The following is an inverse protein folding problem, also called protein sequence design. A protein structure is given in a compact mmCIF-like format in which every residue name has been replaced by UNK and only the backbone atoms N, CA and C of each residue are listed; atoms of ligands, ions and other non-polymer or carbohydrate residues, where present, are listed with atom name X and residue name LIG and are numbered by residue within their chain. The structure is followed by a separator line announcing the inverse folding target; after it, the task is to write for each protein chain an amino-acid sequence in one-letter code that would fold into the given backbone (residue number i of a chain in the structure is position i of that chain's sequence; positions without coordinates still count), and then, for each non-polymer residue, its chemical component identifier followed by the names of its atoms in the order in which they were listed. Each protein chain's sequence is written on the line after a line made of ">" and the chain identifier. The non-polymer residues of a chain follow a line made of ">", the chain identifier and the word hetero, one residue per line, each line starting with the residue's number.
data_IF_395673974700
#
_entry.id   IF_395673974700
#
_cell.length_a   1.000
_cell.length_b   1.000
_cell.length_c   1.000
_cell.angle_alpha   90.00
_cell.angle_beta   90.00
_cell.angle_gamma   90.00
#
_symmetry.space_group_name_H-M   'P 1'
#
loop_
_entity.id
_entity.type
_entity.pdbx_description
1 polymer ?
#
# COMPACT_ATOMS: atom_id res chain seq x y z
N UNK A 1 6.05 9.22 6.23
CA UNK A 1 5.47 8.01 6.81
C UNK A 1 4.51 8.32 7.82
N UNK A 2 4.93 8.44 9.13
CA UNK A 2 4.65 8.91 10.45
C UNK A 2 3.70 9.98 10.13
N UNK A 3 3.83 10.83 9.93
CA UNK A 3 2.99 12.27 9.60
C UNK A 3 1.67 12.18 9.00
N UNK A 4 2.03 11.13 7.72
CA UNK A 4 0.86 11.01 6.86
C UNK A 4 0.12 10.12 7.64
N UNK A 5 0.45 9.37 8.44
CA UNK A 5 -0.56 8.35 8.99
C UNK A 5 -1.15 9.24 10.27
N UNK A 6 -0.64 9.86 11.15
CA UNK A 6 -0.92 10.76 11.91
C UNK A 6 -1.72 11.71 11.68
N UNK A 7 -1.73 12.13 10.59
CA UNK A 7 -3.02 13.15 9.85
C UNK A 7 -4.40 12.58 9.59
N UNK A 8 -3.94 11.02 9.27
CA UNK A 8 -5.32 10.53 8.78
C UNK A 8 -5.90 9.84 10.74
N UNK A 9 -5.28 9.78 11.65
CA UNK A 9 -5.73 9.09 13.03
C UNK A 9 -6.70 10.68 13.59
N UNK A 10 -7.29 10.86 13.25
CA UNK A 10 -8.10 12.19 13.71
C UNK A 10 -9.38 12.54 13.21
N UNK A 11 -9.91 12.85 13.73
CA UNK A 11 -11.91 12.40 13.57
C UNK A 11 -12.56 14.38 14.05
N UNK A 12 -13.67 14.88 13.69
CA UNK A 12 -14.05 15.64 14.22
C UNK A 12 -15.45 15.04 14.89
N UNK A 13 -15.43 14.10 15.14
CA UNK A 13 -16.44 13.48 16.24
C UNK A 13 -15.61 13.73 17.69
N UNK A 14 -14.36 13.70 17.82
CA UNK A 14 -13.65 13.96 18.94
C UNK A 14 -13.87 15.18 19.60
N UNK A 15 -13.79 15.98 18.78
CA UNK A 15 -14.00 17.51 18.69
C UNK A 15 -12.63 18.02 19.64
N UNK A 16 -12.98 18.67 20.69
CA UNK A 16 -11.08 19.13 21.34
C UNK A 16 -10.53 18.13 21.84
N UNK A 17 -11.41 17.09 22.44
CA UNK A 17 -11.08 16.12 23.51
C UNK A 17 -9.67 15.19 22.36
N UNK A 18 -10.16 15.12 21.08
CA UNK A 18 -8.31 14.69 20.62
C UNK A 18 -7.24 15.54 20.66
N UNK A 19 -7.54 16.80 21.21
CA UNK A 19 -6.57 17.17 21.70
C UNK A 19 -5.17 16.78 23.37
N UNK A 20 -6.00 16.06 23.93
CA UNK A 20 -5.70 15.29 24.98
C UNK A 20 -5.20 14.35 24.62
N UNK A 21 -5.13 13.34 23.55
CA UNK A 21 -4.11 12.43 22.85
C UNK A 21 -3.29 12.55 21.91
N UNK A 22 -3.30 13.84 21.38
CA UNK A 22 -2.79 14.23 20.35
C UNK A 22 -1.23 14.56 20.80
N UNK A 23 -0.22 14.60 19.73
CA UNK A 23 -0.48 12.95 18.98
C UNK A 23 -0.55 12.19 19.09
N UNK A 24 -1.11 11.26 18.31
CA UNK A 24 -1.04 9.70 18.58
C UNK A 24 0.04 9.00 17.95
N UNK A 25 0.66 9.20 17.42
CA UNK A 25 2.26 8.82 16.41
C UNK A 25 3.29 10.11 17.15
N UNK A 26 3.81 9.37 18.04
CA UNK A 26 4.60 10.69 18.72
C UNK A 26 6.13 10.57 17.77
N UNK A 27 6.70 11.70 17.72
CA UNK A 27 7.91 11.86 17.35
C UNK A 27 9.31 11.53 18.07
N UNK A 28 9.65 10.53 17.20
CA UNK A 28 11.00 9.56 18.07
C UNK A 28 10.27 8.21 18.24
N UNK A 29 8.94 8.18 18.64
CA UNK A 29 8.39 6.47 19.03
C UNK A 29 9.22 5.82 17.95
N UNK A 30 9.08 4.66 17.89
CA UNK A 30 9.14 3.39 16.77
C UNK A 30 7.89 3.08 16.18
N UNK A 31 8.18 2.87 14.96
CA UNK A 31 7.12 2.20 14.17
C UNK A 31 6.09 1.54 15.02
N UNK A 32 6.44 0.61 15.11
CA UNK A 32 5.33 -0.43 16.30
C UNK A 32 4.95 0.19 17.34
N UNK A 33 5.48 1.13 18.41
CA UNK A 33 4.88 2.08 19.50
C UNK A 33 3.81 2.84 18.61
N UNK A 34 4.21 3.31 17.42
CA UNK A 34 2.87 4.21 16.71
C UNK A 34 1.62 3.40 16.27
N UNK A 35 1.97 1.78 16.17
CA UNK A 35 0.96 1.17 15.58
C UNK A 35 0.18 0.66 16.85
N UNK A 36 0.89 0.53 17.96
CA UNK A 36 0.05 -0.31 19.06
C UNK A 36 -1.61 1.26 19.38
N UNK A 37 -0.33 2.59 19.58
CA UNK A 37 -1.58 3.19 19.46
C UNK A 37 -2.35 3.93 18.66
N UNK A 38 -1.88 3.05 17.49
CA UNK A 38 -3.08 3.96 16.53
C UNK A 38 -4.30 2.38 16.84
N UNK A 39 -3.91 0.93 16.31
CA UNK A 39 -4.94 0.13 17.13
C UNK A 39 -5.86 0.76 17.94
N UNK A 40 -5.15 0.66 18.99
CA UNK A 40 -5.40 0.98 20.57
C UNK A 40 -6.92 2.19 20.16
N UNK A 41 -6.44 3.45 19.61
CA UNK A 41 -7.62 4.19 19.23
C UNK A 41 -8.28 3.53 18.62
N UNK A 42 -8.06 2.92 17.42
CA UNK A 42 -8.87 2.47 16.41
C UNK A 42 -10.05 1.20 16.76
N UNK A 43 -9.68 0.64 17.99
CA UNK A 43 -10.19 -0.41 18.70
C UNK A 43 -11.41 0.64 19.56
N UNK A 44 -10.64 1.33 20.60
CA UNK A 44 -11.34 2.27 21.71
C UNK A 44 -12.33 3.60 20.55
N UNK A 45 -12.67 3.47 19.32
CA UNK A 45 -13.52 4.08 18.66
C UNK A 45 -14.52 3.38 18.04
N UNK A 46 -14.54 2.31 18.25
CA UNK A 46 -15.77 1.01 17.71
C UNK A 46 -15.09 0.15 16.79
N UNK A 47 -14.28 0.09 16.25
CA UNK A 47 -13.69 -1.15 15.21
C UNK A 47 -13.47 -2.40 16.04
N UNK A 48 -14.01 -3.31 15.39
CA UNK A 48 -13.21 -4.78 16.34
C UNK A 48 -11.88 -4.80 16.04
N UNK A 49 -11.09 -5.51 16.82
CA UNK A 49 -9.84 -5.56 16.57
C UNK A 49 -9.46 -6.24 15.49
N UNK A 50 -9.93 -7.23 14.73
CA UNK A 50 -9.98 -7.90 13.55
C UNK A 50 -10.34 -7.08 12.42
N UNK A 51 -10.69 -6.15 12.04
CA UNK A 51 -11.16 -5.45 11.54
C UNK A 51 -10.16 -4.19 11.94
N UNK A 52 -9.95 -3.62 12.95
CA UNK A 52 -8.27 -2.30 12.74
C UNK A 52 -7.30 -2.78 12.38
N UNK A 53 -6.90 -4.50 12.61
CA UNK A 53 -5.80 -5.52 12.25
C UNK A 53 -5.89 -5.12 10.34
N UNK A 54 -7.48 -5.47 9.98
CA UNK A 54 -7.21 -5.60 8.41
C UNK A 54 -7.04 -4.21 7.82
N UNK A 55 -7.46 -3.00 8.42
CA UNK A 55 -7.02 -2.17 8.48
C UNK A 55 -5.50 -1.36 8.48
N UNK A 56 -4.92 -1.54 9.47
CA UNK A 56 -3.54 -1.47 9.78
C UNK A 56 -2.36 -2.19 8.97
N UNK A 57 -3.08 -3.93 8.39
CA UNK A 57 -2.04 -4.37 7.76
C UNK A 57 -3.11 -5.19 6.74
N UNK A 58 -3.13 -4.73 5.81
CA UNK A 58 -3.53 -5.43 4.79
C UNK A 58 -3.17 -6.24 3.94
N UNK A 59 -3.73 -7.53 3.62
CA UNK A 59 -2.79 -8.01 2.59
C UNK A 59 -2.96 -7.31 1.20
N UNK A 60 -2.34 -7.60 0.25
CA UNK A 60 -2.03 -7.47 -0.99
C UNK A 60 -3.39 -7.70 -1.80
N UNK A 61 -3.70 -6.27 -2.10
CA UNK A 61 -5.00 -6.58 -2.46
C UNK A 61 -5.10 -5.56 -4.16
N UNK A 62 -4.59 -4.93 -3.96
CA UNK A 62 -3.91 -3.74 -5.32
C UNK A 62 -3.48 -4.65 -6.65
N UNK A 63 -4.08 -4.27 -7.24
CA UNK A 63 -3.44 -5.31 -8.60
C UNK A 63 -4.14 -6.66 -8.78
N UNK A 64 -4.78 -7.54 -7.39
CA UNK A 64 -5.01 -8.55 -7.26
C UNK A 64 -6.28 -9.33 -8.31
N UNK A 65 -5.91 -9.70 -9.60
CA UNK A 65 -6.81 -10.23 -10.75
C UNK A 65 -7.85 -11.29 -9.57
N UNK A 66 -7.43 -12.49 -8.89
CA UNK A 66 -7.60 -13.19 -8.07
C UNK A 66 -8.94 -12.88 -6.61
N UNK A 67 -8.64 -11.67 -6.38
CA UNK A 67 -9.26 -11.23 -5.21
C UNK A 67 -10.83 -10.61 -5.38
N UNK A 68 -12.16 -11.24 -4.77
CA UNK A 68 -13.36 -11.06 -4.84
C UNK A 68 -13.67 -9.58 -5.20
N UNK A 69 -14.80 -9.08 -5.46
CA UNK A 69 -14.87 -7.45 -6.00
C UNK A 69 -15.24 -7.36 -4.00
N UNK A 70 -16.10 -7.82 -3.20
CA UNK A 70 -16.47 -7.44 -2.10
C UNK A 70 -15.34 -6.74 -1.62
N UNK A 71 -13.79 -8.27 -1.49
CA UNK A 71 -12.92 -8.08 -0.33
C UNK A 71 -11.93 -6.85 -0.88
N UNK A 72 -12.56 -6.60 -2.22
CA UNK A 72 -11.40 -5.30 -2.50
C UNK A 72 -12.22 -3.95 -2.57
N UNK A 73 -13.00 -4.10 -2.11
CA UNK A 73 -13.82 -2.86 -2.08
C UNK A 73 -13.63 -2.65 -0.41
N UNK A 74 -13.34 -3.54 0.32
CA UNK A 74 -13.60 -3.48 1.69
C UNK A 74 -11.96 -2.56 1.75
N UNK A 75 -10.96 -3.10 1.23
CA UNK A 75 -9.39 -2.62 1.37
C UNK A 75 -9.66 -0.79 0.21
N UNK A 76 -10.23 -1.05 -0.70
CA UNK A 76 -10.17 0.58 -1.10
C UNK A 76 -10.79 1.11 -0.43
N UNK A 77 -12.18 1.13 0.03
CA UNK A 77 -12.83 2.18 1.11
C UNK A 77 -12.01 2.30 2.07
N UNK A 78 -10.97 1.83 2.87
CA UNK A 78 -10.52 2.20 4.05
C UNK A 78 -9.34 2.24 3.24
N UNK A 79 -8.69 2.53 2.57
CA UNK A 79 -7.43 2.71 1.75
C UNK A 79 -7.57 4.47 1.70
N UNK A 80 -8.82 4.52 1.58
CA UNK A 80 -9.20 6.04 1.26
C UNK A 80 -9.36 6.78 2.96
N UNK A 81 -9.28 6.30 4.04
CA UNK A 81 -9.49 6.55 5.14
C UNK A 81 -8.46 6.94 5.89
N UNK A 82 -6.81 5.86 5.82
CA UNK A 82 -6.06 6.03 6.58
C UNK A 82 -4.70 5.58 5.45
N UNK A 83 -3.98 6.03 5.66
CA UNK A 83 -2.69 4.99 5.38
C UNK A 83 -2.27 4.01 5.73
N UNK A 84 -2.30 2.72 5.37
CA UNK A 84 -1.29 1.04 6.26
C UNK A 84 -0.21 1.19 6.47
N UNK A 85 0.07 0.51 7.64
CA UNK A 85 1.67 0.02 8.05
C UNK A 85 2.13 -1.12 6.75
N UNK A 86 3.48 -0.61 6.53
CA UNK A 86 4.34 -1.50 5.54
C UNK A 86 5.27 -2.26 5.95
N UNK A 87 5.82 -2.91 5.70
CA UNK A 87 7.20 -3.62 6.04
C UNK A 87 6.98 -5.12 6.55
N UNK A 88 7.93 -5.77 7.19
CA UNK A 88 7.84 -7.03 7.51
C UNK A 88 7.45 -6.94 8.78
N UNK A 89 6.48 -7.58 9.19
CA UNK A 89 5.76 -7.92 10.66
C UNK A 89 5.03 -8.79 10.70
N UNK A 90 5.15 -9.27 12.31
CA UNK A 90 4.40 -10.74 12.45
C UNK A 90 4.22 -9.88 13.88
N UNK A 91 3.10 -9.81 14.05
CA UNK A 91 2.15 -8.94 15.28
C UNK A 91 1.22 -9.95 15.63
N UNK A 92 1.34 -10.42 17.07
CA UNK A 92 0.17 -10.60 18.10
C UNK A 92 -0.48 -9.75 18.58
N UNK A 93 -2.20 -10.01 18.89
CA UNK A 93 -2.70 -8.98 18.99
C UNK A 93 -3.79 -9.45 20.31
N UNK A 94 -3.98 -9.13 21.31
CA UNK A 94 -5.49 -8.86 21.95
C UNK A 94 -5.96 -7.81 22.90
N UNK A 95 -7.38 -8.27 22.72
CA UNK A 95 -8.37 -7.14 23.28
C UNK A 95 -8.96 -7.45 24.66
N UNK A 96 -8.31 -8.59 24.84
CA UNK A 96 -9.18 -9.70 26.21
C UNK A 96 -9.71 -10.45 26.19
N UNK A 97 -10.56 -10.10 24.91
CA UNK A 97 -11.54 -11.03 24.33
C UNK A 97 -11.23 -11.89 23.50
N UNK A 98 -10.27 -11.57 22.44
CA UNK A 98 -9.91 -12.63 21.48
C UNK A 98 -8.21 -12.46 21.25
N UNK A 99 -7.71 -13.07 20.71
CA UNK A 99 -6.29 -13.10 20.52
C UNK A 99 -5.24 -13.79 19.16
N UNK A 100 -5.31 -12.64 19.06
CA UNK A 100 -4.71 -13.07 17.00
C UNK A 100 -3.18 -12.74 16.61
N UNK A 101 -3.05 -13.20 15.49
CA UNK A 101 -1.59 -13.20 14.91
C UNK A 101 -1.97 -13.29 13.67
N UNK A 102 -1.01 -12.32 12.62
CA UNK A 102 -0.67 -11.42 11.11
C UNK A 102 0.21 -11.39 10.95
N UNK A 103 0.97 -11.71 9.56
CA UNK A 103 1.75 -11.48 8.87
C UNK A 103 1.29 -10.35 7.99
N UNK A 104 2.41 -9.91 7.45
CA UNK A 104 2.84 -8.49 6.93
C UNK A 104 1.92 -9.42 5.27
N UNK A 105 1.76 -8.18 4.48
CA UNK A 105 1.20 -8.88 3.20
C UNK A 105 2.32 -9.91 2.14
N UNK A 106 3.53 -9.53 2.46
CA UNK A 106 4.51 -10.61 1.65
C UNK A 106 4.87 -11.48 3.15
N UNK A 107 4.36 -11.41 4.45
CA UNK A 107 5.32 -12.68 4.99
C UNK A 107 6.53 -12.80 5.31
N UNK A 108 7.80 -11.99 5.19
CA UNK A 108 8.86 -12.29 5.56
C UNK A 108 8.88 -12.73 6.81
N UNK A 109 8.45 -12.61 7.77
CA UNK A 109 8.17 -12.71 9.08
C UNK A 109 8.11 -14.36 9.38
N UNK A 110 8.73 -15.45 10.17
CA UNK A 110 8.12 -16.48 10.12
C UNK A 110 6.94 -16.82 11.54
N UNK A 111 5.98 -17.69 10.69
CA UNK A 111 5.14 -17.65 12.07
C UNK A 111 4.29 -18.74 12.28
N UNK A 112 4.58 -19.87 13.62
CA UNK A 112 4.39 -20.92 13.41
C UNK A 112 3.23 -21.17 14.72
N UNK A 113 1.95 -21.91 14.32
CA UNK A 113 0.85 -22.31 15.85
C UNK A 113 1.12 -23.82 16.07
N UNK A 114 1.14 -24.36 16.53
CA UNK A 114 -0.24 -25.74 16.96
C UNK A 114 -0.98 -25.32 18.27
N UNK A 115 -1.72 -26.49 17.63
CA UNK A 115 -3.41 -27.02 18.97
C UNK A 115 -3.14 -27.99 19.49
N UNK A 116 -3.14 -27.88 20.92
CA UNK A 116 -3.15 -29.20 21.74
C UNK A 116 -4.69 -29.99 21.81
N UNK A 117 -4.44 -31.41 22.22
CA UNK A 117 -5.57 -31.25 23.21
C UNK A 117 -6.10 -31.35 24.05
N UNK A 118 -5.64 -30.51 25.02
CA UNK A 118 -5.95 -29.41 26.09
C UNK A 118 -6.61 -27.66 25.40
N UNK A 119 -7.49 -27.90 24.20
CA UNK A 119 -6.99 -26.47 23.57
C UNK A 119 -6.28 -25.76 23.99
N UNK A 120 -4.89 -25.59 24.24
CA UNK A 120 -3.83 -24.99 24.52
C UNK A 120 -3.40 -24.26 22.57
N UNK A 121 -3.43 -23.49 22.56
CA UNK A 121 -2.44 -22.90 21.48
C UNK A 121 -1.18 -22.08 21.46
N UNK A 122 -0.46 -22.70 20.88
CA UNK A 122 1.54 -22.01 21.37
C UNK A 122 1.37 -21.33 19.60
N UNK A 123 1.94 -19.97 19.75
CA UNK A 123 2.35 -19.09 18.58
C UNK A 123 3.71 -18.81 19.10
N UNK A 124 4.80 -19.00 17.68
CA UNK A 124 5.99 -19.02 17.84
C UNK A 124 6.38 -18.55 16.11
N UNK A 125 7.80 -17.72 16.69
CA UNK A 125 8.48 -17.78 14.89
C UNK A 125 8.55 -19.36 14.88
N UNK A 126 9.32 -19.84 15.57
CA UNK A 126 9.83 -21.57 15.10
C UNK A 126 9.18 -22.24 15.99
N UNK A 127 9.03 -23.65 15.05
CA UNK A 127 8.90 -24.84 16.15
C UNK A 127 9.90 -25.20 17.01
N UNK A 128 9.43 -25.59 18.11
CA UNK A 128 10.43 -25.85 19.18
C UNK A 128 11.25 -24.81 20.72
N UNK A 129 10.40 -23.84 20.47
CA UNK A 129 10.63 -23.04 21.56
C UNK A 129 10.13 -22.62 22.98
N UNK A 130 9.12 -23.88 22.89
CA UNK A 130 8.27 -24.17 24.22
C UNK A 130 8.79 -25.76 24.03
N UNK A 131 8.89 -26.70 25.44
CA UNK A 131 8.89 -28.19 25.09
C UNK A 131 7.60 -28.12 25.64
N UNK A 132 7.10 -28.84 24.39
CA UNK A 132 5.71 -29.63 24.15
C UNK A 132 5.67 -31.10 23.91
N UNK A 133 4.90 -31.74 24.42
CA UNK A 133 4.23 -33.17 24.25
C UNK A 133 3.67 -33.58 22.91
N UNK A 134 4.47 -33.75 21.80
CA UNK A 134 4.04 -33.56 20.56
C UNK A 134 3.05 -34.85 20.46
N UNK A 135 2.88 -35.96 21.59
CA UNK A 135 1.82 -36.77 21.18
C UNK A 135 0.52 -35.79 21.42
N UNK A 136 0.18 -34.90 21.89
CA UNK A 136 -0.99 -34.04 22.39
C UNK A 136 -1.17 -32.57 21.55
N UNK A 137 -0.24 -32.85 20.33
CA UNK A 137 -0.37 -32.02 19.23
C UNK A 137 -1.96 -32.31 18.43
N UNK A 138 -2.75 -31.67 18.55
CA UNK A 138 -3.69 -32.18 17.41
C UNK A 138 -3.27 -31.21 15.41
N UNK A 139 -2.83 -30.20 15.78
CA UNK A 139 -2.86 -29.74 14.53
C UNK A 139 -1.50 -28.91 14.45
N UNK A 140 -0.48 -28.64 13.50
CA UNK A 140 0.34 -27.76 13.11
C UNK A 140 0.53 -26.72 12.31
N UNK A 141 0.30 -25.68 12.06
CA UNK A 141 0.21 -25.20 10.77
C UNK A 141 1.17 -23.93 10.98
N UNK A 142 1.64 -22.85 9.73
CA UNK A 142 2.13 -21.79 9.48
C UNK A 142 1.42 -20.75 9.29
N UNK A 143 1.52 -19.42 9.55
CA UNK A 143 0.58 -18.55 9.58
C UNK A 143 1.25 -17.88 7.78
N UNK A 144 -0.11 -17.90 7.00
CA UNK A 144 0.91 -17.24 5.23
C UNK A 144 0.72 -16.02 5.46
N UNK A 145 1.42 -15.32 4.21
CA UNK A 145 1.00 -14.12 3.91
C UNK A 145 0.09 -13.45 4.38
N UNK A 146 -0.46 -12.04 4.75
CA UNK A 146 -1.67 -11.61 4.87
C UNK A 146 -2.95 -12.18 5.32
N UNK A 147 -2.76 -13.06 6.23
CA UNK A 147 -3.19 -14.31 6.65
C UNK A 147 -3.48 -13.68 7.82
N UNK A 148 -5.02 -13.86 8.69
CA UNK A 148 -4.83 -13.83 9.92
C UNK A 148 -5.21 -14.81 11.32
N UNK A 149 -4.74 -15.32 12.36
CA UNK A 149 -5.29 -16.64 13.21
C UNK A 149 -6.13 -15.75 14.25
N UNK A 150 -7.07 -16.05 14.46
CA UNK A 150 -8.12 -15.22 15.26
C UNK A 150 -8.67 -16.35 16.36
N UNK A 151 -8.74 -16.20 17.81
CA UNK A 151 -9.18 -17.03 18.81
C UNK A 151 -9.97 -16.50 19.65
N UNK A 152 -11.45 -16.57 19.34
CA UNK A 152 -12.09 -16.15 20.41
C UNK A 152 -12.21 -16.77 21.87
N UNK A 153 -12.08 -16.13 22.79
CA UNK A 153 -11.87 -16.70 24.20
C UNK A 153 -13.08 -17.24 24.87
N UNK A 154 -14.00 -16.38 24.70
CA UNK A 154 -15.31 -16.61 24.91
C UNK A 154 -15.68 -17.74 24.61
N UNK A 155 -15.94 -18.15 23.63
CA UNK A 155 -16.78 -19.38 22.60
C UNK A 155 -15.65 -20.23 22.86
N UNK A 156 -14.43 -20.15 22.93
CA UNK A 156 -13.23 -21.27 23.10
C UNK A 156 -13.40 -21.35 21.57
N UNK A 157 -13.57 -20.75 20.28
CA UNK A 157 -13.01 -21.03 18.57
C UNK A 157 -12.10 -20.21 18.20
N UNK A 158 -11.15 -21.00 17.36
CA UNK A 158 -10.31 -20.99 16.51
C UNK A 158 -11.13 -20.26 15.38
N UNK A 159 -10.99 -19.11 14.46
CA UNK A 159 -12.02 -18.35 13.57
C UNK A 159 -11.09 -18.55 12.37
N UNK A 160 -11.02 -18.73 11.34
CA UNK A 160 -10.13 -18.75 9.98
C UNK A 160 -10.32 -17.61 9.46
N UNK A 161 -8.84 -17.17 8.68
CA UNK A 161 -9.11 -15.94 8.04
C UNK A 161 -10.04 -16.06 6.77
N UNK A 162 -10.57 -16.73 6.16
CA UNK A 162 -11.58 -16.69 5.00
C UNK A 162 -12.71 -15.88 5.78
N UNK A 163 -13.28 -16.82 7.35
CA UNK A 163 -14.63 -16.57 7.70
C UNK A 163 -14.14 -14.96 8.64
N UNK A 164 -13.14 -14.72 8.70
CA UNK A 164 -13.19 -13.23 9.31
C UNK A 164 -13.62 -12.56 8.16
N UNK A 165 -12.74 -12.62 7.04
CA UNK A 165 -12.63 -12.10 5.62
C UNK A 165 -13.89 -11.49 5.40
N UNK A 166 -14.91 -12.65 5.39
CA UNK A 166 -16.08 -12.86 4.70
C UNK A 166 -17.17 -12.22 5.73
N UNK A 167 -17.26 -12.20 7.14
CA UNK A 167 -18.03 -11.32 7.98
C UNK A 167 -17.76 -9.76 7.64
N UNK A 168 -16.62 -9.10 7.67
CA UNK A 168 -16.26 -7.98 7.88
C UNK A 168 -16.75 -7.61 6.40
N UNK A 169 -16.15 -8.35 5.25
CA UNK A 169 -16.89 -7.55 4.14
C UNK A 169 -17.52 -7.58 3.29
N UNK A 170 -18.48 -8.22 4.28
CA UNK A 170 -20.02 -8.57 4.18
C UNK A 170 -20.76 -7.23 5.01
N UNK A 171 -19.98 -7.05 6.05
CA UNK A 171 -20.72 -6.30 6.91
C UNK A 171 -21.53 -4.79 6.54
N UNK A 172 -21.11 -4.18 5.41
CA UNK A 172 -21.29 -3.28 4.85
C UNK A 172 -21.60 -3.18 3.25
N UNK A 173 -22.04 -2.43 2.24
CA UNK A 173 -21.87 -2.18 1.05
C UNK A 173 -21.23 -1.15 0.80
N UNK A 174 -19.75 -1.60 0.65
CA UNK A 174 -18.30 -1.00 0.10
C UNK A 174 -18.23 -0.35 -0.96
N UNK A 175 -18.84 -1.45 -2.02
CA UNK A 175 -19.10 -1.18 -3.17
C UNK A 175 -19.92 -0.42 -3.73
N UNK A 176 -21.01 0.13 -2.99
CA UNK A 176 -21.79 0.90 -3.44
C UNK A 176 -20.99 2.61 -2.73
N UNK A 177 -20.74 2.14 -1.49
CA UNK A 177 -19.99 3.61 -1.27
C UNK A 177 -19.03 3.74 -1.60
N UNK A 178 -18.02 2.87 -2.53
CA UNK A 178 -17.04 3.88 -3.33
C UNK A 178 -18.10 4.31 -4.57
N UNK A 179 -19.28 3.57 -5.28
CA UNK A 179 -19.50 4.08 -6.71
C UNK A 179 -19.69 5.05 -6.42
N UNK A 180 -20.65 5.48 -4.66
CA UNK A 180 -20.93 6.90 -5.13
C UNK A 180 -20.30 7.50 -4.59
N UNK A 181 -19.22 7.83 -4.17
CA UNK A 181 -18.55 8.69 -4.29
C UNK A 181 -16.79 8.65 -4.41
N UNK A 182 -16.26 7.91 -5.65
CA UNK A 182 -15.58 7.90 -6.30
C UNK A 182 -15.46 8.43 -7.91
N UNK A 183 -14.64 9.54 -8.22
CA UNK A 183 -14.79 10.19 -9.45
C UNK A 183 -12.58 9.42 -10.46
N UNK A 184 -12.95 8.36 -10.87
CA UNK A 184 -12.12 8.40 -11.32
C UNK A 184 -11.80 8.90 -12.91
N UNK A 185 -10.31 9.81 -12.56
CA UNK A 185 -9.84 10.31 -13.84
C UNK A 185 -10.25 10.44 -14.71
N UNK A 186 -9.68 9.19 -14.90
CA UNK A 186 -9.50 8.48 -16.73
C UNK A 186 -10.49 8.20 -17.37
N UNK A 187 -11.67 7.71 -16.50
CA UNK A 187 -13.16 7.50 -17.22
C UNK A 187 -14.06 8.71 -17.08
N UNK A 188 -13.47 9.93 -16.85
CA UNK A 188 -13.74 11.23 -16.90
C UNK A 188 -13.68 11.65 -19.22
N UNK A 189 -14.89 11.92 -19.41
CA UNK A 189 -14.95 11.85 -20.87
C UNK A 189 -13.89 13.02 -21.48
N UNK A 190 -13.27 12.88 -22.63
CA UNK A 190 -12.14 13.60 -23.10
C UNK A 190 -13.08 14.77 -23.80
N UNK A 191 -12.82 16.07 -23.23
CA UNK A 191 -12.72 17.47 -23.81
C UNK A 191 -11.14 17.29 -24.94
N UNK A 192 -12.09 17.46 -26.06
CA UNK A 192 -10.39 17.82 -27.33
C UNK A 192 -9.45 18.35 -26.75
N UNK A 193 -8.39 17.92 -26.23
CA UNK A 193 -7.20 19.15 -26.09
C UNK A 193 -6.49 19.68 -27.16
N UNK A 194 -6.18 20.43 -27.80
CA UNK A 194 -5.47 20.76 -28.69
C UNK A 194 -4.37 20.76 -28.51
N UNK A 195 -3.53 19.53 -28.92
CA UNK A 195 -1.71 19.14 -28.96
C UNK A 195 -1.12 20.30 -29.69
N UNK A 196 -0.29 21.27 -28.99
CA UNK A 196 0.43 22.60 -29.97
C UNK A 196 1.72 21.54 -30.29
N UNK A 197 1.77 21.83 -31.76
CA UNK A 197 2.77 21.10 -32.38
C UNK A 197 3.98 21.87 -32.47
N UNK A 198 5.06 21.53 -31.57
CA UNK A 198 6.33 22.43 -31.75
C UNK A 198 7.23 21.68 -33.02
N UNK A 199 7.15 23.08 -33.45
CA UNK A 199 8.17 23.11 -34.57
C UNK A 199 9.76 22.53 -33.61
N UNK A 200 10.76 22.07 -35.17
CA UNK A 200 12.11 21.78 -34.45
C UNK A 200 12.58 22.32 -33.80
N UNK A 201 13.04 23.88 -34.01
CA UNK A 201 13.49 24.92 -33.57
C UNK A 201 12.94 24.85 -31.82
N UNK A 202 12.05 25.42 -32.07
CA UNK A 202 10.97 25.06 -30.53
C UNK A 202 11.45 24.34 -29.62
N UNK A 203 11.46 22.88 -30.52
CA UNK A 203 12.11 21.81 -29.48
C UNK A 203 13.05 21.88 -29.00
N UNK A 204 14.05 22.03 -29.57
CA UNK A 204 15.64 21.96 -29.76
C UNK A 204 15.74 22.94 -28.82
N UNK A 205 15.13 24.33 -28.55
CA UNK A 205 15.93 25.48 -27.75
C UNK A 205 15.10 24.81 -26.20
N UNK A 206 13.66 23.96 -26.57
CA UNK A 206 13.35 23.65 -25.29
C UNK A 206 14.00 22.81 -24.66
N UNK A 207 14.60 21.55 -25.06
CA UNK A 207 15.48 20.61 -24.66
C UNK A 207 17.11 20.86 -24.02
N UNK A 208 17.51 22.06 -24.57
CA UNK A 208 18.17 22.77 -23.98
C UNK A 208 18.26 23.52 -22.95
N UNK A 209 17.35 24.15 -22.75
CA UNK A 209 16.76 25.11 -21.69
C UNK A 209 16.36 24.19 -20.55
N UNK A 210 15.99 22.96 -20.61
CA UNK A 210 15.82 21.78 -20.03
C UNK A 210 17.08 21.00 -19.61
N UNK A 211 17.96 21.32 -20.10
CA UNK A 211 19.05 20.63 -20.26
C UNK A 211 19.14 18.98 -20.38
N UNK A 212 18.46 18.54 -21.25
CA UNK A 212 18.48 17.38 -22.07
C UNK A 212 19.46 17.25 -22.99
N UNK A 213 20.26 15.91 -22.76
CA UNK A 213 21.08 15.66 -23.88
C UNK A 213 20.80 14.30 -25.02
N UNK A 214 21.55 14.25 -25.89
CA UNK A 214 21.15 13.05 -26.21
C UNK A 214 21.52 12.02 -26.05
N UNK A 215 21.94 11.85 -25.35
CA UNK A 215 22.29 10.84 -24.43
C UNK A 215 20.82 10.47 -23.78
N UNK A 216 20.48 11.45 -22.90
CA UNK A 216 19.08 11.21 -22.13
C UNK A 216 17.70 10.99 -23.12
N UNK A 217 17.78 11.35 -24.54
CA UNK A 217 17.09 11.11 -25.64
C UNK A 217 16.67 9.90 -26.12
N UNK A 218 18.06 9.62 -26.59
CA UNK A 218 18.48 7.33 -26.77
C UNK A 218 18.46 6.93 -25.93
N UNK A 219 19.26 7.12 -24.83
CA UNK A 219 19.12 6.14 -23.80
C UNK A 219 18.37 5.76 -22.91
N UNK A 220 17.21 7.11 -22.21
CA UNK A 220 16.45 7.24 -21.55
C UNK A 220 15.17 7.17 -21.84
N UNK A 221 14.84 8.29 -22.85
CA UNK A 221 13.53 8.39 -22.94
C UNK A 221 13.08 7.18 -24.12
N UNK A 222 13.75 6.97 -25.48
CA UNK A 222 13.54 6.40 -26.21
C UNK A 222 13.26 4.87 -25.88
N UNK A 223 14.12 4.00 -25.19
CA UNK A 223 13.44 2.65 -24.75
C UNK A 223 11.65 2.89 -23.56
N UNK A 224 11.89 4.16 -22.88
CA UNK A 224 10.66 4.45 -22.20
C UNK A 224 9.09 4.44 -23.45
N UNK A 225 9.62 4.86 -24.23
CA UNK A 225 8.83 5.65 -25.11
C UNK A 225 8.03 4.36 -25.88
N UNK A 226 8.97 3.40 -26.36
CA UNK A 226 8.71 2.31 -27.15
C UNK A 226 8.40 0.87 -26.43
N UNK A 227 8.86 0.98 -25.30
CA UNK A 227 8.32 -0.32 -24.36
C UNK A 227 7.42 0.03 -23.34
N UNK A 228 7.54 1.29 -22.92
CA UNK A 228 6.00 1.57 -21.93
C UNK A 228 7.09 1.31 -20.30
N UNK A 229 8.34 1.15 -20.02
CA UNK A 229 9.51 0.70 -19.08
C UNK A 229 10.40 1.75 -19.20
N UNK A 230 10.84 1.47 -17.50
CA UNK A 230 11.85 2.43 -17.53
C UNK A 230 13.29 1.81 -18.43
N UNK A 231 14.02 2.45 -18.43
CA UNK A 231 14.88 2.21 -19.48
C UNK A 231 16.10 1.35 -18.46
N UNK A 232 16.33 0.19 -18.93
CA UNK A 232 17.53 -0.68 -18.15
C UNK A 232 18.91 -0.53 -18.59
N UNK A 233 20.04 -0.20 -18.01
CA UNK A 233 21.09 -0.10 -17.97
C UNK A 233 22.11 -0.89 -17.94
N UNK A 234 22.98 -0.81 -17.82
CA UNK A 234 24.32 -1.62 -17.22
C UNK A 234 25.10 -0.95 -16.89
N UNK A 235 25.36 -1.17 -15.61
CA UNK A 235 27.06 -0.37 -14.75
C UNK A 235 27.97 -0.43 -15.59
N UNK A 236 28.43 -1.66 -16.26
CA UNK A 236 29.34 -1.94 -16.22
C UNK A 236 29.71 -3.64 -16.45
N UNK A 237 30.73 -4.52 -17.26
CA UNK A 237 30.70 -5.91 -17.39
C UNK A 237 31.89 -5.98 -16.38
N UNK A 238 31.82 -7.48 -15.79
CA UNK A 238 33.09 -8.38 -15.11
C UNK A 238 33.69 -8.91 -16.36
N UNK A 239 33.32 -9.07 -17.53
CA UNK A 239 33.96 -9.64 -18.51
C UNK A 239 35.04 -9.26 -19.00
N UNK A 240 35.99 -10.02 -18.74
CA UNK A 240 37.55 -9.39 -19.41
C UNK A 240 37.83 -8.87 -20.61
N UNK A 241 38.76 -7.59 -20.59
CA UNK A 241 38.91 -7.09 -21.76
C UNK A 241 39.71 -7.70 -22.30
N UNK A 242 39.94 -8.11 -23.61
CA UNK A 242 40.84 -8.99 -24.63
C UNK A 242 42.52 -7.94 -24.47
N UNK A 243 43.44 -8.73 -24.13
CA UNK A 243 44.45 -7.82 -24.16
C UNK A 243 45.44 -7.21 -25.73
N UNK A 244 44.50 -7.74 -26.50
CA UNK A 244 45.10 -7.73 -28.00
C UNK A 244 44.13 -7.03 -29.01
N UNK A 245 43.00 -6.96 -28.25
CA UNK A 245 41.65 -5.97 -28.76
C UNK A 245 42.42 -4.68 -29.63
N UNK A 246 42.11 -4.11 -30.10
CA UNK A 246 42.32 -2.92 -31.05
C UNK A 246 40.75 -1.88 -31.15
N UNK A 247 40.00 -2.51 -30.43
CA UNK A 247 38.71 -1.62 -29.84
C UNK A 247 38.90 -1.14 -28.66
N UNK A 248 38.88 0.49 -29.27
CA UNK A 248 39.10 1.57 -27.71
C UNK A 248 37.48 1.44 -26.85
N UNK A 249 38.29 1.07 -25.70
CA UNK A 249 36.97 1.03 -24.56
C UNK A 249 37.08 2.34 -23.80
N UNK A 250 36.00 2.72 -22.99
CA UNK A 250 35.78 3.97 -22.45
C UNK A 250 36.88 3.44 -20.50
N UNK A 251 37.94 4.38 -20.12
CA UNK A 251 38.61 3.65 -18.92
C UNK A 251 37.80 2.93 -17.91
N UNK A 252 36.78 3.33 -17.62
CA UNK A 252 36.08 2.94 -16.31
C UNK A 252 35.62 0.96 -16.70
N UNK A 253 35.68 1.12 -17.81
CA UNK A 253 35.46 -0.50 -18.40
C UNK A 253 36.35 -1.55 -18.17
N UNK A 254 37.78 -0.87 -17.83
CA UNK A 254 38.91 -1.78 -17.33
C UNK A 254 38.96 -1.92 -15.81
N UNK A 255 38.32 -1.72 -15.33
CA UNK A 255 37.90 -1.76 -13.84
C UNK A 255 36.89 -2.60 -13.56
N UNK A 256 37.10 -3.67 -12.53
CA UNK A 256 36.31 -4.48 -11.96
C UNK A 256 35.32 -3.52 -11.21
N UNK A 257 33.82 -3.79 -11.25
CA UNK A 257 32.69 -3.16 -10.64
C UNK A 257 32.42 -3.79 -9.24
N UNK A 258 32.76 -2.96 -8.29
CA UNK A 258 32.02 -3.88 -6.90
C UNK A 258 30.90 -2.77 -6.80
N UNK A 259 29.67 -3.75 -6.78
CA UNK A 259 28.14 -3.87 -6.21
C UNK A 259 27.90 -3.90 -4.61
N UNK A 260 27.57 -3.45 -4.15
CA UNK A 260 26.43 -3.73 -2.88
C UNK A 260 25.17 -3.70 -3.24
N UNK A 261 24.66 -5.13 -2.57
CA UNK A 261 23.53 -5.79 -3.34
C UNK A 261 22.71 -6.19 -1.87
N UNK A 262 21.28 -5.77 -1.34
CA UNK A 262 20.64 -6.07 -0.16
C UNK A 262 20.55 -7.93 -0.91
N UNK A 263 20.74 -8.37 0.52
CA UNK A 263 20.71 -9.48 0.42
C UNK A 263 19.28 -10.34 0.21
N UNK A 264 18.44 -9.86 1.25
CA UNK A 264 16.39 -9.83 1.12
C UNK A 264 16.08 -8.57 0.87
N UNK A 265 15.94 -8.27 -0.25
CA UNK A 265 15.28 -6.63 -0.63
C UNK A 265 13.65 -7.45 -0.18
N UNK A 266 13.35 -5.85 0.77
CA UNK A 266 11.43 -6.62 0.54
C UNK A 266 10.56 -6.75 0.11
N UNK A 267 10.96 -5.93 -1.16
CA UNK A 267 10.12 -5.77 -1.86
C UNK A 267 11.22 -5.68 -3.42
N UNK A 268 10.86 -6.73 -4.10
CA UNK A 268 11.59 -6.48 -5.95
C UNK A 268 10.64 -6.46 -6.71
N UNK A 269 11.28 -5.69 -8.28
CA UNK A 269 10.15 -5.20 -9.16
C UNK A 269 9.16 -5.74 -9.88
N UNK A 270 9.18 -7.35 -9.65
CA UNK A 270 8.05 -8.23 -9.73
C UNK A 270 6.71 -7.69 -8.94
N UNK A 271 7.36 -7.95 -7.88
CA UNK A 271 6.20 -7.66 -6.84
C UNK A 271 5.39 -6.41 -6.19
N UNK A 272 6.22 -5.39 -6.65
CA UNK A 272 6.27 -3.98 -6.08
C UNK A 272 5.08 -3.23 -7.11
N UNK A 273 4.30 -3.56 -7.74
CA UNK A 273 2.88 -3.06 -8.62
C UNK A 273 1.85 -3.80 -7.79
N UNK A 274 1.65 -4.84 -7.05
CA UNK A 274 0.89 -5.69 -6.33
C UNK A 274 1.69 -5.26 -4.73
N UNK A 275 2.10 -4.60 -4.20
CA UNK A 275 2.10 -4.05 -3.08
C UNK A 275 2.58 -2.92 -2.16
N UNK A 276 2.69 -2.44 -3.32
CA UNK A 276 2.87 -0.80 -3.45
C UNK A 276 1.60 -0.08 -4.54
N UNK A 277 1.09 0.81 -4.24
CA UNK A 277 0.09 1.92 -4.67
C UNK A 277 0.47 3.76 -4.85
N UNK A 278 0.38 3.80 -6.24
CA UNK A 278 0.45 5.36 -6.54
C UNK A 278 -0.84 6.08 -6.80
N UNK A 279 -1.81 5.47 -6.40
CA UNK A 279 -2.82 6.18 -6.79
C UNK A 279 -3.21 7.49 -5.50
N UNK A 280 -3.65 8.09 -6.06
CA UNK A 280 -3.69 9.38 -4.66
C UNK A 280 -5.57 9.85 -4.83
N UNK A 281 -5.74 10.22 -3.80
CA UNK A 281 -7.21 10.48 -3.83
C UNK A 281 -7.43 12.35 -3.38
N UNK A 282 -7.88 12.79 -4.06
CA UNK A 282 -7.88 14.30 -4.12
C UNK A 282 -9.24 14.31 -3.53
N UNK A 283 -9.68 15.28 -2.46
CA UNK A 283 -11.08 15.78 -1.84
C UNK A 283 -10.85 15.21 -0.40
N UNK A 284 -12.25 15.60 0.20
CA UNK A 284 -11.93 15.53 1.58
C UNK A 284 -12.21 13.84 2.30
N UNK A 285 -11.33 13.49 3.15
CA UNK A 285 -11.35 12.03 3.35
C UNK A 285 -12.53 11.82 4.54
N UNK A 286 -13.19 10.32 4.23
CA UNK A 286 -14.05 10.02 4.88
C UNK A 286 -13.56 10.22 6.62
N UNK A 287 -15.06 10.46 7.56
CA UNK A 287 -14.25 10.40 9.00
C UNK A 287 -14.06 8.87 9.25
N UNK A 288 -12.87 8.35 9.61
CA UNK A 288 -12.45 7.30 10.32
C UNK A 288 -13.51 6.37 11.23
N UNK A 289 -13.87 7.48 12.43
CA UNK A 289 -15.00 6.67 13.31
C UNK A 289 -16.28 6.83 12.97
N UNK A 290 -16.79 7.17 12.05
CA UNK A 290 -18.31 7.56 11.55
C UNK A 290 -18.49 6.05 10.72
N UNK A 291 -18.80 5.32 11.54
CA UNK A 291 -18.79 3.65 10.99
C UNK A 291 -20.00 3.44 10.48
N UNK A 292 -20.52 4.60 10.19
CA UNK A 292 -22.56 4.44 9.85
C UNK A 292 -23.06 5.66 8.95
N UNK A 293 -21.92 6.36 8.92
CA UNK A 293 -22.69 7.49 8.09
C UNK A 293 -21.52 7.58 6.72
N UNK A 294 -22.32 7.44 5.65
CA UNK A 294 -21.70 7.30 4.53
C UNK A 294 -21.13 8.79 4.10
N UNK A 295 -19.92 8.75 3.77
CA UNK A 295 -19.13 10.42 3.21
C UNK A 295 -20.11 10.52 2.05
N UNK A 296 -20.99 11.41 1.99
CA UNK A 296 -22.00 11.99 0.14
C UNK A 296 -20.71 12.56 -0.41
N UNK A 297 -19.25 12.83 0.30
CA UNK A 297 -18.29 13.92 -0.32
C UNK A 297 -17.75 12.91 -1.20
N UNK A 298 -17.44 13.15 -2.76
CA UNK A 298 -17.04 12.82 -4.11
C UNK A 298 -16.04 13.29 -3.90
N UNK A 299 -14.75 12.07 -4.29
CA UNK A 299 -13.10 12.41 -4.36
C UNK A 299 -13.04 12.08 -5.83
N UNK A 300 -11.60 12.55 -6.23
CA UNK A 300 -11.02 11.84 -7.30
C UNK A 300 -10.10 11.10 -7.02
N UNK A 301 -10.19 10.48 -8.11
CA UNK A 301 -9.15 9.07 -7.55
C UNK A 301 -8.06 9.24 -8.84
N UNK A 302 -6.42 9.86 -9.10
CA UNK A 302 -5.98 9.67 -9.93
C UNK A 302 -4.80 8.51 -9.62
N UNK A 303 -4.70 7.72 -10.67
CA UNK A 303 -4.24 6.39 -10.41
C UNK A 303 -2.45 6.69 -10.76
N UNK A 304 -2.25 7.47 -11.66
CA UNK A 304 -0.84 7.66 -11.60
C UNK A 304 -1.09 9.16 -11.29
N UNK A 305 0.53 9.41 -10.51
CA UNK A 305 0.88 10.59 -10.32
C UNK A 305 1.88 12.35 -11.23
N UNK A 306 2.20 11.09 -12.51
CA UNK A 306 2.29 11.78 -13.61
C UNK A 306 1.17 12.04 -14.30
N UNK A 307 0.36 13.34 -14.49
CA UNK A 307 -0.25 13.52 -15.38
C UNK A 307 0.32 14.30 -17.11
N UNK A 308 -1.01 13.61 -17.95
CA UNK A 308 -1.01 14.04 -19.28
C UNK A 308 -1.66 15.73 -19.54
N UNK A 309 -0.88 16.49 -20.46
CA UNK A 309 -1.82 17.37 -20.19
C UNK A 309 -3.99 17.64 -20.64
N UNK A 310 -3.73 16.56 -21.30
CA UNK A 310 -5.59 16.21 -21.14
C UNK A 310 -6.00 15.78 -19.82
N UNK A 311 -5.27 15.41 -18.69
CA UNK A 311 -5.83 14.51 -17.57
C UNK A 311 -5.60 16.27 -16.78
N UNK A 312 -4.87 17.27 -16.75
CA UNK A 312 -4.91 18.15 -16.23
C UNK A 312 -5.78 19.01 -16.81
N UNK A 313 -6.27 18.83 -17.51
CA UNK A 313 -7.48 20.07 -18.32
C UNK A 313 -8.83 19.52 -17.67
N UNK A 314 -8.93 17.74 -17.71
CA UNK A 314 -10.11 17.22 -16.39
C UNK A 314 -10.37 17.61 -15.95
N UNK A 315 -8.81 18.08 -14.99
CA UNK A 315 -9.06 18.11 -13.39
C UNK A 315 -9.54 20.22 -13.52
N UNK A 316 -8.91 20.49 -14.40
CA UNK A 316 -9.65 21.83 -14.55
C UNK A 316 -11.07 22.20 -14.62
N UNK A 317 -11.79 21.17 -15.09
CA UNK A 317 -13.02 21.31 -15.86
C UNK A 317 -13.99 20.34 -14.64
N UNK A 318 -13.57 20.20 -13.75
CA UNK A 318 -14.01 19.24 -12.99
C UNK A 318 -15.08 19.86 -12.93
N UNK A 319 -15.43 21.06 -12.06
CA UNK A 319 -16.70 21.81 -11.75
C UNK A 319 -18.24 21.39 -12.35
N UNK A 320 -17.53 21.00 -13.41
CA UNK A 320 -19.09 20.91 -14.49
C UNK A 320 -19.10 18.91 -14.56
N UNK A 321 -18.19 19.10 -14.10
CA UNK A 321 -18.54 16.96 -13.99
C UNK A 321 -18.96 16.30 -12.89
N UNK A 322 -18.66 17.12 -11.94
CA UNK A 322 -18.56 16.85 -10.40
C UNK A 322 -20.03 17.27 -9.85
N UNK A 323 -20.83 17.77 -10.26
CA UNK A 323 -22.20 18.24 -10.03
C UNK A 323 -22.04 19.27 -8.90
N UNK A 324 -21.08 20.48 -9.27
CA UNK A 324 -20.69 21.74 -8.53
C UNK A 324 -19.78 21.04 -6.96
N UNK A 325 -19.52 19.83 -6.80
CA UNK A 325 -19.07 19.45 -5.62
C UNK A 325 -17.56 19.61 -5.62
N UNK A 326 -17.08 19.71 -6.76
CA UNK A 326 -15.48 19.99 -6.94
C UNK A 326 -15.52 21.91 -7.02
N UNK A 327 -14.57 22.49 -6.96
CA UNK A 327 -13.91 23.90 -7.45
C UNK A 327 -12.43 23.47 -7.93
N UNK A 328 -12.02 23.99 -9.15
CA UNK A 328 -10.71 23.97 -9.29
C UNK A 328 -10.28 25.36 -9.46
N UNK A 329 -9.68 26.17 -9.07
CA UNK A 329 -9.04 26.93 -8.96
C UNK A 329 -7.44 26.90 -9.84
N UNK A 330 -7.34 27.97 -11.28
CA UNK A 330 -6.56 28.12 -11.66
C UNK A 330 -5.88 29.27 -11.20
#
# INVERSE_FOLDING_TARGET
>A
WMAARQASLSSPLFGDDIKKIWPISYEGQSDTACFDNALELLVQGGYSISHAMMMLIPEAWSGNPLMDEKRRSFYEYHAAMMEPWDGPAAIAFTDGRQIGATLDRNGLRPARYFVMDDDTVVLASEAGTLPVDESKVISKWRLQPGKMLLIDLIDGKIISDKEIKEQLCNANPYKEWLDNTQIILEEIDKKSVEHRKLDNELLNNGQKIFGYTQEDLKVLMTPMAVTGQEAIGSMGTDTPISAISNKPKLLYTYFKQNFAQVTNPPIDPIREESVMSLVSLIGPRPNLFDLKNLSTTKRLEVRQPILKNSDLQKIRDISEIGDNQFLSRV
#
